data_IF_891356714300
#
_entry.id   IF_891356714300
#
_cell.length_a   1.000
_cell.length_b   1.000
_cell.length_c   1.000
_cell.angle_alpha   90.00
_cell.angle_beta   90.00
_cell.angle_gamma   90.00
#
_symmetry.space_group_name_H-M   'P 1'
#
loop_
_entity.id
_entity.type
_entity.pdbx_description
1 polymer ?
#
# COMPACT_ATOMS: atom_id res chain seq x y z
N UNK A 1 6.53 18.24 17.12
CA UNK A 1 5.93 17.94 16.39
C UNK A 1 6.64 16.93 15.60
N UNK A 2 6.55 16.06 15.21
CA UNK A 2 7.33 15.40 13.82
C UNK A 2 6.60 16.42 12.62
N UNK A 3 7.30 16.90 11.38
CA UNK A 3 7.00 17.19 10.35
C UNK A 3 5.59 16.92 9.78
N UNK A 4 5.44 15.30 9.60
CA UNK A 4 4.49 14.41 9.58
C UNK A 4 2.99 14.61 10.33
N UNK A 5 3.43 14.79 11.44
CA UNK A 5 2.00 15.06 12.23
C UNK A 5 1.50 16.33 11.57
N UNK A 6 2.44 17.42 11.31
CA UNK A 6 1.87 18.32 11.53
C UNK A 6 1.17 18.64 9.99
N UNK A 7 1.90 17.95 8.57
CA UNK A 7 0.70 17.78 7.64
C UNK A 7 -0.44 17.10 7.57
N UNK A 8 -0.56 15.85 8.53
CA UNK A 8 -2.28 15.23 8.35
C UNK A 8 -2.48 16.12 9.23
N UNK A 9 -2.54 17.23 10.48
CA UNK A 9 -3.03 17.97 10.83
C UNK A 9 -3.85 18.56 10.27
N UNK A 10 -2.95 20.01 8.85
CA UNK A 10 -3.17 20.37 8.21
C UNK A 10 -4.45 19.83 7.09
N UNK A 11 -3.87 18.99 6.64
CA UNK A 11 -4.88 18.24 5.86
C UNK A 11 -5.97 17.19 6.44
N UNK A 12 -6.40 17.82 7.51
CA UNK A 12 -7.68 16.86 8.40
C UNK A 12 -7.86 15.36 8.55
N UNK A 13 -6.20 14.92 8.05
CA UNK A 13 -6.29 13.54 8.48
C UNK A 13 -6.39 13.11 9.66
N UNK A 14 -7.31 12.00 10.31
CA UNK A 14 -7.26 11.27 11.50
C UNK A 14 -6.35 10.30 11.08
N UNK A 15 -5.65 10.44 12.09
CA UNK A 15 -4.74 9.04 12.19
C UNK A 15 -5.16 7.52 13.33
N UNK A 16 -5.61 6.90 12.99
CA UNK A 16 -5.97 5.50 13.34
C UNK A 16 -5.15 5.24 14.13
N UNK A 17 -4.93 4.91 15.45
CA UNK A 17 -3.86 3.90 16.19
C UNK A 17 -3.42 2.45 15.66
N UNK A 18 -2.42 2.00 15.73
CA UNK A 18 -2.32 0.59 15.02
C UNK A 18 -1.15 0.20 15.78
N UNK A 19 -0.91 -0.97 16.44
CA UNK A 19 -0.30 -1.44 17.48
C UNK A 19 0.75 -1.95 16.14
N UNK A 20 2.02 -1.66 16.92
CA UNK A 20 3.45 -2.20 16.14
C UNK A 20 3.06 -3.81 15.80
N UNK A 21 4.03 -4.37 14.30
CA UNK A 21 3.95 -5.96 13.94
C UNK A 21 2.68 -6.33 13.50
N UNK A 22 1.51 -5.50 13.76
CA UNK A 22 0.29 -5.95 13.00
C UNK A 22 -0.24 -6.06 11.36
N UNK A 23 0.43 -6.86 10.48
CA UNK A 23 0.20 -6.66 9.12
C UNK A 23 -0.82 -7.22 8.95
N UNK A 24 -1.66 -8.28 9.87
CA UNK A 24 -3.03 -8.92 9.91
C UNK A 24 -4.21 -8.02 10.32
N UNK A 25 -4.03 -6.35 10.77
CA UNK A 25 -4.61 -5.32 10.63
C UNK A 25 -4.80 -4.55 9.94
N UNK A 26 -3.75 -4.44 8.94
CA UNK A 26 -3.76 -3.49 7.90
C UNK A 26 -4.18 -4.77 6.61
N UNK A 27 -5.12 -3.65 6.10
CA UNK A 27 -5.73 -3.41 4.86
C UNK A 27 -5.05 -3.89 3.88
N UNK A 28 -4.06 -3.29 3.91
CA UNK A 28 -3.09 -3.26 2.81
C UNK A 28 -2.06 -4.86 2.44
N UNK A 29 -1.64 -5.21 3.81
CA UNK A 29 -1.01 -6.17 3.74
C UNK A 29 -1.61 -7.19 4.00
N UNK A 30 -2.66 -7.26 4.75
CA UNK A 30 -3.31 -8.27 4.60
C UNK A 30 -4.38 -9.23 3.59
N UNK A 31 -4.96 -8.23 2.87
CA UNK A 31 -6.29 -7.57 1.35
C UNK A 31 -5.58 -7.67 0.38
N UNK A 32 -4.84 -6.44 0.27
CA UNK A 32 -4.82 -5.93 -1.00
C UNK A 32 -3.04 -6.85 -1.86
N UNK A 33 -2.45 -6.72 -1.12
CA UNK A 33 -0.92 -6.94 -1.54
C UNK A 33 -0.75 -8.53 -1.68
N UNK A 34 -1.60 -9.31 -1.10
CA UNK A 34 -1.36 -10.28 -1.50
C UNK A 34 -2.58 -10.98 -3.12
N UNK A 35 -3.44 -9.49 -3.14
CA UNK A 35 -4.00 -10.13 -4.74
C UNK A 35 -3.51 -9.93 -5.59
N UNK A 36 -2.64 -8.33 -5.38
CA UNK A 36 -1.37 -7.92 -6.46
C UNK A 36 -0.20 -8.71 -7.18
N UNK A 37 -0.03 -9.35 -5.65
CA UNK A 37 1.32 -10.36 -5.82
C UNK A 37 0.34 -11.68 -6.10
N UNK A 38 -0.42 -12.13 -6.52
CA UNK A 38 -1.14 -13.25 -7.13
C UNK A 38 -1.28 -12.78 -8.24
N UNK A 39 -1.67 -11.97 -8.77
CA UNK A 39 -1.72 -11.33 -10.45
C UNK A 39 -0.40 -11.23 -11.17
N UNK A 40 0.65 -10.54 -10.19
CA UNK A 40 1.80 -10.38 -10.73
C UNK A 40 2.75 -11.73 -11.27
N UNK A 41 2.46 -12.82 -10.43
CA UNK A 41 3.11 -13.71 -9.94
C UNK A 41 3.76 -14.75 -11.43
N UNK A 42 4.69 -14.68 -11.34
CA UNK A 42 5.28 -15.10 -13.01
C UNK A 42 5.83 -14.15 -14.04
N UNK A 43 5.38 -12.90 -13.81
CA UNK A 43 5.56 -11.91 -14.83
C UNK A 43 6.90 -11.25 -14.92
N UNK A 44 7.33 -11.21 -15.60
CA UNK A 44 9.11 -10.11 -15.93
C UNK A 44 8.59 -9.05 -16.57
N UNK A 45 8.96 -7.99 -15.78
CA UNK A 45 8.53 -6.93 -16.44
C UNK A 45 10.17 -5.96 -16.57
N UNK A 46 10.67 -5.62 -17.70
CA UNK A 46 11.84 -4.72 -18.23
C UNK A 46 11.88 -3.25 -17.93
N UNK A 47 10.73 -2.50 -17.31
CA UNK A 47 10.11 -0.90 -16.72
C UNK A 47 8.82 -1.35 -16.06
N UNK A 48 8.77 -0.20 -15.49
CA UNK A 48 7.79 0.30 -14.70
C UNK A 48 6.59 0.15 -15.32
N UNK A 49 7.06 1.06 -16.58
CA UNK A 49 5.61 1.16 -17.86
C UNK A 49 4.76 -0.06 -18.26
N UNK A 50 5.91 -1.45 -18.28
CA UNK A 50 5.57 -2.30 -18.65
C UNK A 50 4.74 -3.35 -17.58
N UNK A 51 4.95 -2.91 -16.30
CA UNK A 51 4.62 -3.46 -14.71
C UNK A 51 3.10 -2.74 -14.75
N UNK A 52 2.86 -1.95 -14.89
CA UNK A 52 1.66 -0.49 -14.62
C UNK A 52 0.29 -1.15 -15.03
N UNK A 53 0.58 -1.87 -16.07
CA UNK A 53 -1.46 -2.35 -16.71
C UNK A 53 -1.77 -3.47 -15.83
N UNK A 54 -0.36 -4.38 -15.14
CA UNK A 54 -0.62 -5.48 -14.74
C UNK A 54 -0.70 -5.35 -13.12
N UNK A 55 -0.51 -3.75 -13.10
CA UNK A 55 -0.52 -3.54 -11.59
C UNK A 55 -1.89 -2.45 -11.54
N UNK A 56 -2.53 -2.41 -12.57
CA UNK A 56 -3.73 -1.71 -12.37
C UNK A 56 -5.11 -2.37 -12.72
N UNK A 57 -4.94 -3.36 -13.19
CA UNK A 57 -6.23 -4.61 -13.38
C UNK A 57 -7.06 -5.31 -12.60
N UNK A 58 -7.23 -4.04 -11.68
CA UNK A 58 -8.43 -4.85 -10.76
C UNK A 58 -9.81 -5.50 -10.66
#
# INVERSE_FOLDING_TARGET
>A
MSSEGQYLTEENVELLDHPPYSPDLSSNDFFTFPKIKNRLRGQRFQSPEEALPSFQAG
#
